data_IF_211276332977
#
_entry.id   IF_211276332977
#
_cell.length_a   1.000
_cell.length_b   1.000
_cell.length_c   1.000
_cell.angle_alpha   90.00
_cell.angle_beta   90.00
_cell.angle_gamma   90.00
#
_symmetry.space_group_name_H-M   'P 1'
#
loop_
_entity.id
_entity.type
_entity.pdbx_description
1 polymer ?
#
# COMPACT_ATOMS: atom_id res chain seq x y z
N UNK A 1 13.34 23.05 -0.88
CA UNK A 1 14.10 22.09 -0.33
C UNK A 1 15.84 22.06 -1.23
N UNK A 2 17.08 21.42 -0.58
CA UNK A 2 17.78 21.57 -1.52
C UNK A 2 17.94 19.76 -1.73
N UNK A 3 18.57 19.98 -3.03
CA UNK A 3 18.70 18.97 -3.86
C UNK A 3 19.45 17.59 -3.08
N UNK A 4 19.16 16.30 -3.17
CA UNK A 4 19.85 15.39 -2.36
C UNK A 4 19.70 14.36 -3.94
N UNK A 5 21.10 13.74 -3.99
CA UNK A 5 20.94 12.99 -5.19
C UNK A 5 20.26 11.05 -4.33
N UNK A 6 19.74 10.57 -5.84
CA UNK A 6 19.63 9.48 -5.57
C UNK A 6 20.47 8.66 -5.09
N UNK A 7 21.40 8.42 -6.02
CA UNK A 7 23.02 7.58 -5.37
C UNK A 7 23.63 7.95 -4.15
N UNK A 8 23.05 8.92 -3.58
CA UNK A 8 23.54 9.24 -1.94
C UNK A 8 22.36 8.77 -1.17
N UNK A 9 21.07 8.75 -1.69
CA UNK A 9 19.96 7.88 -0.32
C UNK A 9 20.35 6.55 -0.54
N UNK A 10 20.13 5.90 -1.89
CA UNK A 10 20.54 4.41 -1.86
C UNK A 10 21.82 4.16 -0.77
N UNK A 11 22.65 4.43 -1.54
CA UNK A 11 24.14 4.02 -0.52
C UNK A 11 24.19 4.63 0.62
N UNK A 12 23.76 5.59 1.16
CA UNK A 12 23.50 5.99 2.63
C UNK A 12 22.10 5.45 3.65
N UNK A 13 21.59 4.63 2.58
CA UNK A 13 20.28 4.24 3.28
C UNK A 13 20.56 3.31 4.39
N UNK A 14 20.15 3.27 6.02
CA UNK A 14 20.35 2.53 7.04
C UNK A 14 19.17 2.72 7.60
N UNK A 15 18.89 0.95 8.60
CA UNK A 15 17.69 1.57 9.40
C UNK A 15 18.23 1.96 10.39
N UNK A 16 17.76 3.36 10.74
CA UNK A 16 18.41 4.24 12.35
C UNK A 16 17.17 4.63 13.12
N UNK A 17 17.08 2.98 13.82
CA UNK A 17 16.32 3.47 14.98
C UNK A 17 15.74 4.32 16.37
N UNK A 18 17.13 4.49 16.54
CA UNK A 18 17.26 5.10 18.24
C UNK A 18 16.81 7.19 17.87
N UNK A 19 16.00 7.34 18.31
CA UNK A 19 15.35 8.73 18.17
C UNK A 19 15.26 9.33 19.71
N UNK A 20 14.80 11.06 19.14
CA UNK A 20 14.48 11.61 20.37
C UNK A 20 13.88 11.97 21.09
N UNK A 21 13.63 11.25 22.51
CA UNK A 21 12.85 10.37 23.27
C UNK A 21 12.87 9.02 23.69
N UNK A 22 13.38 8.23 22.95
CA UNK A 22 13.44 6.97 22.93
C UNK A 22 14.70 6.59 24.09
N UNK A 23 14.31 5.17 24.59
CA UNK A 23 15.13 4.78 25.78
C UNK A 23 14.95 3.59 25.34
N UNK A 24 16.63 3.11 25.60
CA UNK A 24 17.08 1.20 25.62
C UNK A 24 17.61 1.27 27.49
N UNK A 25 16.82 0.53 28.05
CA UNK A 25 17.21 0.31 29.62
C UNK A 25 18.37 -0.05 29.70
N UNK A 26 18.88 -1.36 28.93
CA UNK A 26 20.12 -2.01 29.69
C UNK A 26 20.87 -2.12 28.74
N UNK A 27 21.98 -3.18 28.85
CA UNK A 27 23.32 -3.49 27.88
C UNK A 27 24.14 -2.57 27.35
N UNK A 28 24.74 -3.26 26.47
CA UNK A 28 25.95 -2.29 25.62
C UNK A 28 25.53 -1.03 24.89
N UNK A 29 24.07 -1.07 24.29
CA UNK A 29 23.46 0.43 24.10
C UNK A 29 22.74 0.87 25.11
N UNK A 30 22.52 0.77 26.06
CA UNK A 30 21.82 1.10 27.13
C UNK A 30 22.11 3.14 26.94
N UNK A 31 20.91 3.41 26.73
CA UNK A 31 20.58 5.07 26.34
C UNK A 31 19.60 5.43 26.60
N UNK A 32 19.37 6.53 27.39
CA UNK A 32 18.37 7.15 27.05
C UNK A 32 18.36 8.59 26.66
N UNK A 33 17.64 8.86 25.79
CA UNK A 33 17.75 10.39 24.93
C UNK A 33 17.74 11.41 26.36
N UNK A 34 18.28 12.56 25.59
CA UNK A 34 18.77 13.96 26.24
C UNK A 34 17.06 14.44 26.21
N UNK A 35 16.72 14.36 24.66
CA UNK A 35 15.58 14.84 24.01
C UNK A 35 14.20 14.75 24.40
N UNK A 36 13.27 15.40 24.75
CA UNK A 36 12.19 15.18 24.42
C UNK A 36 11.50 13.99 23.40
N UNK A 37 10.45 13.43 23.20
CA UNK A 37 9.96 12.99 21.81
C UNK A 37 9.20 14.35 21.07
N UNK A 38 10.01 14.17 20.29
CA UNK A 38 9.49 15.44 19.16
C UNK A 38 8.60 15.01 17.82
N UNK A 39 7.35 14.97 17.54
CA UNK A 39 6.66 14.82 16.21
C UNK A 39 7.26 15.50 14.83
N UNK A 40 6.78 14.44 13.74
CA UNK A 40 6.96 15.14 12.33
C UNK A 40 6.18 16.44 12.27
N UNK A 41 7.04 17.51 11.91
CA UNK A 41 5.94 18.80 11.38
C UNK A 41 4.82 18.17 10.54
N UNK A 42 4.26 19.14 9.80
CA UNK A 42 3.05 18.76 9.16
C UNK A 42 3.37 18.54 7.62
N UNK A 43 4.28 19.34 7.27
CA UNK A 43 5.67 19.38 6.07
C UNK A 43 6.41 18.08 5.85
N UNK A 44 6.95 17.79 7.16
CA UNK A 44 7.85 16.43 7.19
C UNK A 44 6.92 15.34 6.89
N UNK A 45 5.97 15.28 7.23
CA UNK A 45 4.75 14.06 7.63
C UNK A 45 4.01 13.88 6.27
N UNK A 46 3.74 14.70 5.49
CA UNK A 46 3.38 15.01 4.02
C UNK A 46 4.32 14.17 3.32
N UNK A 47 5.61 15.28 3.13
CA UNK A 47 6.50 14.42 2.25
C UNK A 47 7.11 12.71 2.72
N UNK A 48 6.85 12.72 3.51
CA UNK A 48 7.18 10.83 3.81
C UNK A 48 6.32 9.96 3.06
N UNK A 49 4.78 10.72 3.81
CA UNK A 49 3.45 10.21 3.44
C UNK A 49 2.94 10.28 1.16
N UNK A 50 3.71 11.16 1.02
CA UNK A 50 4.02 11.42 -0.48
C UNK A 50 4.57 10.33 -0.75
N UNK A 51 6.07 10.25 -0.10
CA UNK A 51 6.88 9.08 -0.95
C UNK A 51 5.82 7.76 -0.70
N UNK A 52 5.35 7.53 0.12
CA UNK A 52 4.69 6.04 0.32
C UNK A 52 3.99 6.01 -0.36
N UNK A 53 2.53 6.66 -0.84
CA UNK A 53 1.09 6.24 -1.11
C UNK A 53 0.96 7.48 -2.24
N UNK A 54 1.77 8.71 -2.79
CA UNK A 54 1.54 10.09 -3.61
C UNK A 54 1.52 9.14 -5.08
N UNK A 55 0.96 10.63 -5.79
CA UNK A 55 1.44 10.39 -7.58
C UNK A 55 1.73 11.16 -8.18
N UNK A 56 2.24 10.37 -9.57
CA UNK A 56 3.49 10.65 -10.11
C UNK A 56 2.59 11.45 -11.71
N UNK A 57 1.48 11.84 -11.12
CA UNK A 57 0.67 12.21 -12.35
C UNK A 57 -0.48 10.99 -13.06
N UNK A 58 -0.64 11.18 -14.71
CA UNK A 58 -0.92 10.30 -15.20
C UNK A 58 -0.35 8.91 -15.05
N UNK A 59 -0.56 7.65 -15.67
CA UNK A 59 -0.01 6.44 -16.02
C UNK A 59 0.08 6.68 -17.37
N UNK A 60 1.11 5.43 -17.73
CA UNK A 60 1.41 5.50 -19.15
C UNK A 60 0.70 4.31 -19.84
N UNK A 61 -0.39 3.53 -19.07
CA UNK A 61 -0.76 2.50 -19.91
C UNK A 61 -0.06 1.02 -19.88
N UNK A 62 -0.47 -0.09 -20.58
CA UNK A 62 0.06 -1.02 -21.14
C UNK A 62 0.17 -1.16 -22.80
N UNK A 63 0.63 -0.86 -23.72
CA UNK A 63 0.58 -0.11 -25.20
C UNK A 63 -0.06 -1.47 -25.78
N UNK A 64 0.49 -2.31 -25.90
CA UNK A 64 -0.08 -3.65 -27.31
C UNK A 64 0.38 -5.09 -26.16
N UNK A 65 -0.70 -5.94 -26.48
CA UNK A 65 -0.58 -7.30 -26.49
C UNK A 65 -1.02 -8.26 -27.90
N UNK A 66 -0.41 -9.04 -28.27
CA UNK A 66 -1.15 -9.67 -29.89
C UNK A 66 -2.31 -10.01 -29.58
N UNK A 67 -2.78 -10.76 -28.48
CA UNK A 67 -4.00 -11.26 -28.50
C UNK A 67 -5.22 -10.06 -28.38
N UNK A 68 -4.83 -8.79 -28.33
CA UNK A 68 -5.69 -7.77 -28.21
C UNK A 68 -5.93 -6.61 -29.75
N UNK A 69 -4.84 -7.02 -30.38
CA UNK A 69 -4.92 -6.43 -31.54
C UNK A 69 -6.18 -6.41 -32.58
N UNK A 70 -7.04 -5.35 -32.79
CA UNK A 70 -6.47 -3.78 -32.78
C UNK A 70 -6.50 -2.82 -31.61
N UNK A 71 -7.34 -3.75 -30.60
CA UNK A 71 -7.30 -3.36 -29.07
C UNK A 71 -6.30 -2.76 -28.24
N UNK A 72 -6.22 -1.59 -27.68
CA UNK A 72 -5.19 -1.61 -26.53
C UNK A 72 -5.46 -2.57 -25.45
N UNK A 73 -4.63 -3.24 -24.61
CA UNK A 73 -4.26 -3.82 -23.39
C UNK A 73 -4.98 -3.26 -22.28
N UNK A 74 -5.81 -3.75 -21.62
CA UNK A 74 -6.75 -3.22 -20.52
C UNK A 74 -6.29 -3.99 -19.05
N UNK A 75 -5.18 -4.12 -18.87
CA UNK A 75 -4.75 -4.34 -17.68
C UNK A 75 -5.40 -4.01 -16.92
N UNK A 76 -4.61 -2.36 -16.80
CA UNK A 76 -4.41 -1.83 -15.42
C UNK A 76 -5.69 -1.53 -14.63
N UNK A 77 -5.64 -1.27 -13.79
CA UNK A 77 -6.75 -1.09 -12.47
C UNK A 77 -7.00 0.40 -12.20
N UNK A 78 -5.97 1.43 -12.05
CA UNK A 78 -5.94 2.70 -11.74
C UNK A 78 -5.15 3.17 -13.07
N UNK A 79 -6.19 4.89 -13.16
CA UNK A 79 -5.64 5.88 -14.18
C UNK A 79 -4.45 6.85 -13.31
N UNK A 80 -4.17 6.81 -12.06
CA UNK A 80 -3.21 7.85 -11.75
C UNK A 80 -1.70 6.99 -12.16
N UNK A 81 -0.91 7.58 -11.79
CA UNK A 81 0.84 7.27 -11.61
C UNK A 81 1.34 7.25 -10.10
N UNK A 82 1.98 6.38 -9.31
CA UNK A 82 2.00 6.21 -8.23
C UNK A 82 3.85 6.11 -7.70
N UNK A 83 3.90 6.64 -6.96
CA UNK A 83 5.76 6.58 -6.89
C UNK A 83 5.88 5.19 -6.58
N UNK A 84 5.49 4.36 -6.73
CA UNK A 84 5.50 2.87 -6.29
C UNK A 84 5.08 2.34 -7.56
N UNK A 85 5.78 1.36 -8.03
CA UNK A 85 4.94 0.21 -8.72
C UNK A 85 4.07 -0.44 -8.23
N UNK A 86 3.27 -1.34 -9.46
CA UNK A 86 2.17 -2.21 -8.98
C UNK A 86 1.98 -3.46 -10.27
N UNK A 87 2.01 -4.86 -10.03
CA UNK A 87 1.47 -5.79 -10.92
C UNK A 87 0.34 -5.47 -11.96
N UNK A 88 0.60 -5.38 -13.53
CA UNK A 88 0.00 -4.66 -14.51
C UNK A 88 -0.41 -3.13 -14.23
N UNK A 89 0.17 -2.60 -13.36
CA UNK A 89 -0.70 -1.49 -13.11
C UNK A 89 -2.75 -1.72 -12.24
N UNK A 90 -2.73 -2.58 -11.40
CA UNK A 90 -3.57 -2.62 -10.38
C UNK A 90 -3.82 -1.91 -9.50
N UNK A 91 -2.71 -1.23 -8.86
CA UNK A 91 -2.84 -0.34 -7.62
C UNK A 91 -3.77 -0.85 -6.73
N UNK A 92 -3.81 -1.93 -5.85
CA UNK A 92 -4.86 -1.96 -5.08
C UNK A 92 -5.13 -1.97 -3.98
N UNK A 93 -3.39 -0.65 -3.69
CA UNK A 93 -3.65 -0.15 -2.12
C UNK A 93 -3.83 0.81 -1.29
N UNK A 94 -4.40 1.34 -0.48
CA UNK A 94 -4.57 3.05 0.30
C UNK A 94 -3.39 2.36 0.85
N UNK A 95 -2.92 4.11 1.73
CA UNK A 95 -1.85 4.35 2.63
C UNK A 95 -2.42 4.70 4.06
N UNK A 96 -2.30 4.00 5.35
CA UNK A 96 -3.39 4.61 6.11
C UNK A 96 -1.74 5.16 6.77
N UNK A 97 -1.53 5.92 7.80
CA UNK A 97 -0.55 6.77 8.76
C UNK A 97 -1.27 6.91 10.23
N UNK A 98 -0.34 6.70 11.14
CA UNK A 98 -0.63 7.47 12.69
C UNK A 98 0.75 8.11 13.11
N UNK A 99 -0.01 9.32 13.28
CA UNK A 99 0.81 10.03 14.79
C UNK A 99 0.67 10.41 15.93
N UNK A 100 1.09 11.07 16.58
CA UNK A 100 0.38 11.45 18.12
C UNK A 100 -0.84 12.19 18.17
N UNK A 101 -1.44 12.73 17.51
CA UNK A 101 -2.27 13.21 17.03
C UNK A 101 -3.34 12.31 16.71
N UNK A 102 -3.27 11.34 15.91
CA UNK A 102 -4.50 10.47 15.28
C UNK A 102 -3.97 9.30 14.17
N UNK A 103 -5.40 8.39 13.90
CA UNK A 103 -4.81 7.33 12.78
C UNK A 103 -5.38 8.89 11.29
N UNK A 104 -5.24 8.31 10.48
CA UNK A 104 -5.33 8.58 9.01
C UNK A 104 -5.27 7.96 8.03
N UNK A 105 -5.73 8.54 6.85
CA UNK A 105 -5.87 7.46 5.44
C UNK A 105 -5.87 8.78 4.60
N UNK A 106 -4.76 8.25 3.35
CA UNK A 106 -4.39 8.48 2.31
C UNK A 106 -5.23 7.65 1.21
N UNK A 107 -6.21 8.46 0.45
CA UNK A 107 -6.50 7.63 -1.02
C UNK A 107 -6.08 8.28 -2.27
N UNK A 108 -5.25 7.68 -2.75
CA UNK A 108 -4.74 7.91 -4.25
C UNK A 108 -5.26 6.66 -4.76
N UNK A 109 -5.75 5.76 -4.04
CA UNK A 109 -6.33 4.10 -5.22
C UNK A 109 -6.92 4.49 -5.97
N UNK A 110 -8.03 5.69 -6.07
CA UNK A 110 -9.14 5.34 -6.27
C UNK A 110 -9.34 7.45 -6.73
N UNK A 111 -8.48 7.87 -6.86
CA UNK A 111 -8.12 9.21 -7.32
C UNK A 111 -7.50 9.59 -8.45
N UNK A 112 -8.07 10.68 -9.14
CA UNK A 112 -7.22 11.38 -10.18
C UNK A 112 -5.95 11.88 -10.31
N UNK A 113 -5.09 11.87 -11.13
CA UNK A 113 -4.09 12.89 -10.68
C UNK A 113 -3.89 13.92 -10.05
N UNK A 114 -2.84 14.39 -9.11
CA UNK A 114 -3.02 15.21 -8.30
C UNK A 114 -2.36 16.44 -9.15
N UNK A 115 -1.68 16.25 -9.70
CA UNK A 115 -0.92 17.47 -11.00
C UNK A 115 -0.54 17.03 -12.10
N UNK A 116 -0.39 17.94 -12.67
CA UNK A 116 0.41 17.30 -14.31
C UNK A 116 1.38 17.86 -14.17
N UNK A 117 2.44 17.35 -15.29
CA UNK A 117 3.65 17.57 -15.89
C UNK A 117 3.76 18.57 -16.23
N UNK A 118 4.86 19.50 -16.13
CA UNK A 118 5.23 20.45 -17.21
C UNK A 118 5.66 20.42 -18.54
N UNK A 119 6.19 21.14 -19.27
CA UNK A 119 6.90 21.04 -20.78
C UNK A 119 8.21 20.41 -20.49
N UNK A 120 9.07 19.94 -19.43
CA UNK A 120 10.24 19.64 -18.70
C UNK A 120 9.87 18.27 -18.54
N UNK A 121 8.59 17.81 -18.16
CA UNK A 121 8.51 16.60 -17.70
C UNK A 121 8.27 16.63 -15.91
N UNK A 122 8.68 17.87 -15.09
CA UNK A 122 8.20 17.95 -13.73
C UNK A 122 7.22 18.43 -13.57
N UNK A 123 7.00 17.97 -12.13
CA UNK A 123 5.62 17.86 -11.22
C UNK A 123 6.04 19.24 -10.33
N UNK A 124 5.10 20.10 -10.42
CA UNK A 124 5.14 21.19 -9.39
C UNK A 124 4.71 20.30 -7.94
N UNK A 125 5.75 20.84 -6.89
CA UNK A 125 6.01 19.90 -5.37
C UNK A 125 4.49 20.53 -4.70
N UNK A 126 4.69 21.83 -4.22
CA UNK A 126 3.71 22.12 -3.82
C UNK A 126 2.33 21.81 -4.08
N UNK A 127 2.08 21.95 -5.67
CA UNK A 127 0.87 21.47 -6.08
C UNK A 127 0.65 19.95 -6.03
N UNK A 128 1.33 19.10 -5.70
CA UNK A 128 1.80 17.93 -5.78
C UNK A 128 1.24 17.23 -3.86
N UNK A 129 1.92 18.21 -3.48
CA UNK A 129 1.68 18.17 -1.68
C UNK A 129 -0.15 18.93 -1.37
N UNK A 130 -0.25 19.69 -1.89
CA UNK A 130 -1.46 20.13 -1.99
C UNK A 130 -2.53 19.15 -2.04
N UNK A 131 -2.38 18.58 -3.11
CA UNK A 131 -3.22 17.51 -3.84
C UNK A 131 -3.17 16.31 -3.00
N UNK A 132 -2.04 15.69 -2.51
CA UNK A 132 -2.08 14.86 -1.46
C UNK A 132 -2.65 14.98 -0.20
N UNK A 133 -2.54 16.35 0.58
CA UNK A 133 -3.13 16.83 1.66
C UNK A 133 -4.81 16.72 1.66
N UNK A 134 -5.11 17.34 0.69
CA UNK A 134 -6.50 17.21 0.36
C UNK A 134 -7.07 16.18 0.59
N UNK A 135 -6.49 15.07 0.29
CA UNK A 135 -7.25 13.59 0.52
C UNK A 135 -6.59 12.57 1.61
N UNK A 136 -6.02 13.06 2.08
CA UNK A 136 -5.96 12.82 3.75
C UNK A 136 -7.17 13.11 4.22
N UNK A 137 -7.53 11.73 5.37
CA UNK A 137 -8.46 12.26 6.08
C UNK A 137 -8.17 11.18 7.15
N UNK A 138 -8.80 12.00 8.16
CA UNK A 138 -8.41 11.36 10.32
C UNK A 138 -9.43 10.23 10.25
N UNK A 139 -9.26 9.24 10.71
CA UNK A 139 -10.32 8.47 11.00
C UNK A 139 -10.58 8.21 12.15
N UNK A 140 -9.18 8.38 13.58
CA UNK A 140 -9.17 8.19 14.59
C UNK A 140 -8.73 9.44 15.28
N UNK A 141 -8.95 9.74 16.51
CA UNK A 141 -8.30 10.78 17.31
C UNK A 141 -6.82 9.96 18.49
N UNK A 142 -6.18 10.65 18.36
CA UNK A 142 -4.77 9.68 18.89
C UNK A 142 -4.13 8.92 18.43
N UNK A 143 -2.68 8.34 18.67
CA UNK A 143 -2.17 7.60 17.92
C UNK A 143 -2.88 6.08 18.31
N UNK A 144 -2.81 5.66 17.00
CA UNK A 144 -2.91 4.02 16.92
C UNK A 144 -3.15 3.08 18.36
N UNK A 145 -4.26 2.60 18.55
CA UNK A 145 -4.18 1.75 19.26
C UNK A 145 -3.49 0.30 19.24
N UNK A 146 -2.16 0.10 19.68
CA UNK A 146 -1.24 -0.41 19.47
C UNK A 146 -0.48 -1.10 20.67
N UNK A 147 -0.26 -1.88 21.60
CA UNK A 147 0.46 -1.92 22.61
C UNK A 147 2.00 -2.44 22.38
N UNK A 148 2.58 -1.52 23.07
CA UNK A 148 4.21 -2.06 22.64
C UNK A 148 4.89 -3.32 23.64
N UNK A 149 3.36 -4.54 23.32
CA UNK A 149 4.41 -5.80 24.01
C UNK A 149 3.89 -7.17 22.97
N UNK A 150 4.56 -8.07 23.33
CA UNK A 150 4.10 -9.77 22.54
C UNK A 150 2.82 -9.62 23.02
N UNK A 151 1.74 -10.17 22.03
CA UNK A 151 2.51 -10.80 20.80
C UNK A 151 1.90 -9.59 19.61
N UNK A 152 1.44 -8.50 19.84
CA UNK A 152 1.05 -7.24 19.54
C UNK A 152 2.31 -6.82 18.49
N UNK A 153 3.39 -6.50 18.87
CA UNK A 153 5.05 -5.87 18.55
C UNK A 153 5.91 -7.14 18.87
N UNK A 154 6.56 -7.21 17.73
CA UNK A 154 7.79 -8.64 18.56
C UNK A 154 8.62 -7.86 19.38
N UNK A 155 9.29 -8.72 19.90
CA UNK A 155 9.86 -8.59 21.21
C UNK A 155 11.37 -7.59 20.90
N UNK A 156 11.59 -7.53 19.54
CA UNK A 156 13.38 -6.63 19.71
C UNK A 156 12.59 -4.85 18.94
N UNK A 157 11.35 -4.69 18.43
CA UNK A 157 10.86 -3.93 18.12
C UNK A 157 9.64 -2.87 19.64
N UNK A 158 9.11 -3.77 20.47
CA UNK A 158 8.40 -3.35 21.49
C UNK A 158 8.89 -1.74 22.08
N UNK A 159 10.55 -1.32 21.98
CA UNK A 159 10.82 -0.41 22.94
C UNK A 159 10.88 1.33 22.02
N UNK A 160 10.62 0.69 20.40
CA UNK A 160 10.92 1.79 19.46
C UNK A 160 9.62 2.17 18.73
N UNK A 161 8.62 0.75 18.19
CA UNK A 161 7.94 0.88 17.02
C UNK A 161 6.69 1.67 17.84
N UNK A 162 6.24 3.11 17.27
CA UNK A 162 4.59 3.19 17.32
C UNK A 162 4.49 4.12 18.70
N UNK A 163 5.56 4.67 19.01
CA UNK A 163 5.97 5.39 19.88
C UNK A 163 5.65 7.28 20.29
N UNK A 164 5.99 7.72 20.89
CA UNK A 164 5.63 9.08 21.27
C UNK A 164 6.68 9.83 20.01
N UNK A 165 6.26 11.06 19.25
CA UNK A 165 7.23 11.59 18.52
C UNK A 165 7.43 11.07 17.35
N UNK A 166 6.73 9.44 16.90
CA UNK A 166 7.31 8.63 15.60
C UNK A 166 6.11 8.84 15.18
N UNK A 167 5.96 8.97 13.52
CA UNK A 167 5.19 8.73 12.55
C UNK A 167 5.55 7.23 11.56
N UNK A 168 3.91 6.50 11.52
CA UNK A 168 4.08 5.06 11.75
C UNK A 168 3.02 4.70 10.29
N UNK A 169 3.51 4.86 9.21
CA UNK A 169 2.87 4.47 7.67
C UNK A 169 2.68 2.89 7.64
N UNK A 170 1.83 2.63 7.65
CA UNK A 170 0.86 1.23 7.10
C UNK A 170 0.13 1.13 5.51
N UNK A 171 1.00 0.79 4.67
CA UNK A 171 0.13 0.67 2.93
C UNK A 171 -0.62 -0.85 3.35
N UNK A 172 -2.04 -1.04 3.11
CA UNK A 172 -2.88 -1.90 3.43
C UNK A 172 -3.58 -1.95 1.60
N UNK A 173 -3.35 -3.46 1.41
CA UNK A 173 -3.87 -4.21 0.01
C UNK A 173 -5.09 -4.34 0.46
N UNK A 174 -6.12 -4.06 -1.01
CA UNK A 174 -7.62 -4.87 -1.29
C UNK A 174 -6.81 -5.99 -2.03
N UNK A 175 -6.56 -7.55 -1.15
CA UNK A 175 -5.85 -8.75 -2.25
C UNK A 175 -7.33 -9.33 -2.98
N UNK A 176 -8.29 -9.15 -2.23
CA UNK A 176 -9.69 -9.68 -2.87
C UNK A 176 -9.65 -9.04 -4.34
N UNK A 177 -9.52 -7.83 -4.42
CA UNK A 177 -9.07 -7.16 -5.67
C UNK A 177 -8.44 -7.44 -6.68
N UNK A 178 -7.54 -7.68 -5.90
CA UNK A 178 -5.92 -8.21 -6.66
C UNK A 178 -6.22 -9.32 -7.24
N UNK A 179 -6.74 -10.50 -6.77
CA UNK A 179 -6.89 -11.60 -7.10
C UNK A 179 -8.19 -11.60 -8.15
N UNK A 180 -9.21 -10.56 -8.04
CA UNK A 180 -10.18 -10.83 -9.28
C UNK A 180 -9.52 -9.83 -10.33
N UNK A 181 -8.78 -9.04 -10.46
CA UNK A 181 -7.54 -8.39 -11.32
C UNK A 181 -6.96 -9.50 -12.29
N UNK A 182 -6.31 -10.57 -11.35
CA UNK A 182 -5.37 -11.73 -12.11
C UNK A 182 -6.32 -12.69 -12.52
N UNK A 183 -7.85 -12.61 -12.15
CA UNK A 183 -8.67 -13.90 -12.64
C UNK A 183 -8.53 -12.50 -14.01
N UNK A 184 -9.28 -11.54 -14.36
CA UNK A 184 -9.15 -11.07 -15.55
C UNK A 184 -7.76 -11.17 -16.34
N UNK A 185 -6.90 -10.73 -16.06
CA UNK A 185 -5.55 -11.09 -16.37
C UNK A 185 -5.57 -12.49 -17.05
N UNK A 186 -5.38 -13.74 -16.37
CA UNK A 186 -5.80 -14.85 -16.50
C UNK A 186 -6.72 -14.89 -18.06
N UNK A 187 -8.10 -14.92 -17.68
CA UNK A 187 -8.70 -14.93 -18.60
C UNK A 187 -8.57 -14.50 -19.92
N UNK A 188 -8.36 -13.09 -19.58
CA UNK A 188 -7.61 -12.67 -21.13
C UNK A 188 -6.41 -12.79 -21.92
N UNK A 189 -5.74 -13.77 -21.09
CA UNK A 189 -4.73 -14.66 -21.49
C UNK A 189 -4.87 -16.01 -21.87
N UNK A 190 -6.44 -16.76 -21.50
CA UNK A 190 -6.80 -17.79 -22.25
C UNK A 190 -6.67 -18.53 -20.91
N UNK A 191 -6.89 -18.20 -19.73
CA UNK A 191 -6.49 -19.32 -18.70
C UNK A 191 -7.80 -19.23 -17.77
N UNK A 192 -7.75 -20.23 -17.00
CA UNK A 192 -8.66 -19.99 -16.22
C UNK A 192 -8.32 -20.86 -14.32
N UNK A 193 -9.11 -20.69 -13.67
CA UNK A 193 -8.72 -21.54 -12.29
C UNK A 193 -8.97 -23.29 -12.71
N UNK A 194 -8.07 -23.82 -11.46
CA UNK A 194 -8.38 -25.08 -11.20
C UNK A 194 -8.50 -25.58 -9.99
N UNK A 195 -9.21 -25.83 -8.92
CA UNK A 195 -8.99 -25.94 -7.63
C UNK A 195 -7.90 -27.40 -7.14
N UNK A 196 -7.31 -27.05 -7.00
CA UNK A 196 -5.92 -27.85 -6.95
C UNK A 196 -6.07 -28.16 -5.39
N UNK A 197 -6.56 -28.16 -4.39
CA UNK A 197 -7.57 -28.04 -2.76
C UNK A 197 -8.32 -29.66 -3.31
N UNK A 198 -9.27 -29.36 -3.99
CA UNK A 198 -10.07 -30.30 -4.50
C UNK A 198 -9.96 -31.17 -5.17
N UNK A 199 -8.72 -30.93 -6.04
CA UNK A 199 -9.05 -31.68 -7.45
C UNK A 199 -9.85 -31.59 -8.49
N UNK A 200 -10.39 -30.95 -9.05
CA UNK A 200 -11.18 -30.05 -10.18
C UNK A 200 -11.11 -28.95 -10.80
N UNK A 201 -12.08 -29.13 -11.72
CA UNK A 201 -12.47 -27.91 -12.18
C UNK A 201 -13.23 -27.08 -11.53
N UNK A 202 -13.33 -26.06 -11.93
CA UNK A 202 -14.27 -24.67 -11.21
C UNK A 202 -16.26 -25.54 -11.71
N UNK A 203 -17.04 -25.89 -11.28
CA UNK A 203 -18.13 -26.49 -11.49
C UNK A 203 -18.48 -25.54 -12.24
N UNK A 204 -19.15 -25.81 -13.55
CA UNK A 204 -20.36 -24.84 -14.37
C UNK A 204 -19.26 -24.16 -15.74
N UNK A 205 -17.91 -23.96 -15.23
CA UNK A 205 -16.62 -23.57 -16.36
C UNK A 205 -16.69 -23.96 -17.96
N UNK A 206 -17.37 -25.07 -18.32
CA UNK A 206 -17.86 -25.88 -19.10
C UNK A 206 -18.60 -25.20 -20.07
N UNK A 207 -19.24 -24.49 -19.61
CA UNK A 207 -20.38 -24.02 -20.51
C UNK A 207 -19.59 -22.84 -20.78
N UNK A 208 -18.48 -22.32 -20.80
CA UNK A 208 -17.72 -20.62 -21.18
C UNK A 208 -16.84 -21.18 -22.11
N UNK A 209 -16.80 -22.97 -22.62
CA UNK A 209 -15.71 -23.22 -23.32
C UNK A 209 -15.24 -22.59 -24.75
N UNK A 210 -16.47 -21.19 -25.24
CA UNK A 210 -16.58 -20.10 -26.36
C UNK A 210 -15.86 -19.21 -26.07
N UNK A 211 -15.00 -19.31 -24.58
CA UNK A 211 -14.92 -17.58 -24.39
C UNK A 211 -13.11 -18.43 -24.15
N UNK A 212 -12.89 -19.68 -23.38
CA UNK A 212 -11.52 -19.77 -22.92
C UNK A 212 -11.70 -21.31 -23.12
N UNK A 213 -10.58 -21.93 -23.44
CA UNK A 213 -9.91 -23.17 -23.96
C UNK A 213 -9.79 -23.72 -21.69
N UNK A 214 -10.77 -24.46 -21.32
CA UNK A 214 -11.15 -24.58 -20.31
C UNK A 214 -10.18 -25.53 -19.24
N UNK A 215 -9.57 -25.97 -20.24
CA UNK A 215 -8.45 -27.00 -19.41
C UNK A 215 -6.88 -26.22 -19.87
N UNK A 216 -6.73 -25.56 -19.94
CA UNK A 216 -5.68 -24.64 -20.26
C UNK A 216 -5.59 -23.65 -18.60
N UNK A 217 -5.52 -24.42 -17.55
CA UNK A 217 -5.75 -23.72 -16.16
C UNK A 217 -4.25 -23.15 -15.50
N UNK A 218 -4.52 -22.62 -14.35
CA UNK A 218 -3.41 -22.38 -13.16
C UNK A 218 -3.99 -22.96 -11.68
N UNK A 219 -3.12 -23.44 -10.97
CA UNK A 219 -3.94 -23.76 -9.49
C UNK A 219 -4.55 -22.97 -8.63
N UNK A 220 -5.48 -22.91 -8.36
CA UNK A 220 -6.33 -21.64 -7.42
C UNK A 220 -5.05 -21.46 -6.38
N UNK A 221 -4.51 -22.15 -5.74
CA UNK A 221 -3.69 -21.98 -4.63
C UNK A 221 -2.60 -20.98 -4.94
N UNK A 222 -1.48 -21.78 -5.90
CA UNK A 222 -0.70 -20.75 -6.70
C UNK A 222 -1.17 -18.93 -6.98
N UNK A 223 -2.22 -19.22 -8.03
CA UNK A 223 -3.26 -17.74 -7.90
C UNK A 223 -3.10 -16.86 -7.27
N UNK A 224 -3.38 -17.36 -6.34
CA UNK A 224 -3.71 -16.45 -4.62
C UNK A 224 -2.50 -16.21 -4.33
N UNK A 225 -1.77 -17.43 -4.05
CA UNK A 225 -0.02 -16.65 -3.28
C UNK A 225 0.77 -16.01 -4.04
N UNK A 226 0.65 -16.20 -6.08
CA UNK A 226 1.15 -14.92 -6.68
C UNK A 226 0.47 -13.59 -6.91
N UNK A 227 -0.99 -13.62 -6.41
CA UNK A 227 -1.15 -12.27 -6.21
C UNK A 227 -1.05 -11.73 -4.73
N UNK A 228 -0.76 -12.24 -3.75
CA UNK A 228 -0.71 -12.08 -2.66
C UNK A 228 1.07 -11.77 -2.26
N UNK A 229 1.77 -12.09 -3.33
CA UNK A 229 3.18 -12.26 -3.99
C UNK A 229 3.80 -10.34 -4.67
N UNK A 230 2.73 -10.27 -5.44
CA UNK A 230 2.63 -8.72 -6.82
C UNK A 230 2.11 -8.06 -5.58
N UNK A 231 1.00 -7.99 -4.88
CA UNK A 231 0.79 -6.97 -4.03
C UNK A 231 1.47 -6.94 -2.64
N UNK A 232 1.93 -7.70 -2.29
CA UNK A 232 3.47 -7.54 -1.26
C UNK A 232 4.72 -6.93 -1.86
N UNK A 233 4.70 -6.93 -2.72
CA UNK A 233 5.73 -6.17 -3.52
C UNK A 233 5.51 -4.45 -4.08
N UNK A 234 4.21 -4.46 -4.24
CA UNK A 234 3.44 -3.14 -4.06
C UNK A 234 3.76 -2.07 -2.53
N UNK A 235 3.33 -3.11 -1.85
CA UNK A 235 3.33 -2.54 -0.48
C UNK A 235 4.69 -2.29 -0.09
N UNK A 236 5.64 -2.75 -0.11
CA UNK A 236 7.44 -3.10 -0.05
C UNK A 236 7.84 -1.96 -0.97
N UNK A 237 7.58 -1.69 -1.99
CA UNK A 237 8.16 -0.87 -2.58
C UNK A 237 7.40 0.62 -2.39
N UNK A 238 6.47 0.98 -2.23
CA UNK A 238 5.36 2.10 -1.15
C UNK A 238 6.69 2.62 0.03
N UNK A 239 6.85 1.58 0.64
CA UNK A 239 7.84 1.68 1.90
C UNK A 239 9.18 2.39 1.42
N UNK A 240 9.78 1.24 0.96
CA UNK A 240 10.88 1.69 0.49
C UNK A 240 11.07 3.11 -0.21
N UNK A 241 10.41 3.66 -0.83
CA UNK A 241 10.09 4.75 -1.68
C UNK A 241 10.56 5.89 -0.24
N UNK A 242 9.58 5.68 0.79
CA UNK A 242 9.23 6.32 2.11
C UNK A 242 10.81 6.51 2.60
N UNK A 243 11.56 4.87 3.01
CA UNK A 243 12.60 4.65 3.20
C UNK A 243 13.90 5.43 2.60
N UNK A 244 13.96 5.54 1.17
CA UNK A 244 14.98 6.82 0.76
C UNK A 244 14.64 8.36 0.76
N UNK A 245 13.09 8.81 1.08
CA UNK A 245 12.87 9.69 1.39
C UNK A 245 13.44 10.47 2.66
N UNK A 246 13.53 9.38 3.59
CA UNK A 246 13.91 9.86 5.05
C UNK A 246 15.72 10.27 5.10
N UNK A 247 16.24 9.69 3.92
CA UNK A 247 17.66 9.73 3.84
C UNK A 247 17.53 11.00 3.46
N UNK A 248 17.14 11.87 2.22
CA UNK A 248 17.11 12.98 1.82
C UNK A 248 16.95 13.89 2.96
N UNK A 249 15.58 13.78 3.76
CA UNK A 249 15.31 14.42 4.66
C UNK A 249 15.83 14.87 5.98
N UNK A 250 16.83 13.88 6.24
CA UNK A 250 17.73 13.23 7.53
C UNK A 250 16.70 12.66 8.80
N UNK A 251 15.87 12.33 8.57
CA UNK A 251 14.84 11.63 9.47
C UNK A 251 16.05 10.57 9.42
N UNK A 252 15.45 9.99 10.95
CA UNK A 252 15.29 8.76 11.08
C UNK A 252 14.42 7.16 10.63
N UNK A 253 14.46 6.27 10.72
CA UNK A 253 13.44 5.25 10.74
C UNK A 253 14.00 4.03 10.09
N UNK A 254 13.13 3.02 9.53
CA UNK A 254 13.44 1.91 9.20
C UNK A 254 12.27 1.60 8.11
N UNK A 255 12.20 0.49 7.25
CA UNK A 255 11.26 -0.61 6.64
C UNK A 255 11.05 -1.69 7.08
N UNK A 256 10.24 -2.34 7.80
CA UNK A 256 10.26 -3.71 8.91
C UNK A 256 8.54 -4.31 8.26
N UNK A 257 8.59 -5.81 8.99
CA UNK A 257 7.73 -6.50 9.22
C UNK A 257 7.84 -6.54 10.94
N UNK A 258 7.09 -7.32 11.91
CA UNK A 258 7.46 -7.04 12.99
C UNK A 258 6.17 -6.86 13.98
N UNK A 259 5.16 -6.06 13.64
CA UNK A 259 3.90 -6.10 14.42
C UNK A 259 3.04 -7.17 13.90
N UNK A 260 2.06 -7.47 14.46
CA UNK A 260 1.52 -8.37 14.30
C UNK A 260 0.06 -8.32 13.45
N UNK A 261 0.28 -8.69 12.19
CA UNK A 261 -0.84 -8.09 10.35
C UNK A 261 -2.06 -7.77 11.73
N UNK A 262 -2.70 -8.79 12.14
CA UNK A 262 -3.80 -8.48 12.60
C UNK A 262 -4.34 -8.02 13.88
N UNK A 263 -3.27 -7.40 14.77
CA UNK A 263 -3.08 -6.34 15.72
C UNK A 263 -3.55 -5.04 14.88
N UNK A 264 -2.32 -5.05 13.70
CA UNK A 264 -2.88 -3.62 12.65
C UNK A 264 -4.40 -3.70 12.60
N UNK A 265 -4.26 -4.68 11.27
CA UNK A 265 -5.52 -4.57 10.99
C UNK A 265 -7.19 -4.57 11.90
N UNK A 266 -6.86 -4.53 13.09
CA UNK A 266 -8.21 -4.44 14.52
C UNK A 266 -8.48 -5.89 14.57
N UNK A 267 -7.79 -6.87 14.03
CA UNK A 267 -8.53 -8.30 14.31
C UNK A 267 -7.91 -8.73 15.67
N UNK A 268 -7.20 -8.88 16.42
CA UNK A 268 -6.48 -8.95 17.73
C UNK A 268 -7.47 -9.89 18.42
N UNK A 269 -8.83 -9.77 17.96
CA UNK A 269 -9.26 -10.22 19.05
C UNK A 269 -9.60 -9.42 20.64
N UNK A 270 -9.02 -8.45 20.75
CA UNK A 270 -8.81 -7.86 22.16
C UNK A 270 -9.28 -6.71 22.08
N UNK A 271 -10.55 -6.03 22.36
CA UNK A 271 -11.04 -4.55 22.43
C UNK A 271 -9.92 -3.44 22.62
N UNK A 272 -8.87 -4.06 23.82
CA UNK A 272 -7.36 -3.09 24.19
C UNK A 272 -7.10 -3.28 22.90
N UNK A 273 -6.46 -3.73 21.61
CA UNK A 273 -6.03 -3.29 20.99
C UNK A 273 -6.96 -3.51 19.40
N UNK A 274 -7.55 -2.49 19.01
CA UNK A 274 -8.48 -2.21 18.43
C UNK A 274 -7.97 -2.24 17.20
N UNK A 275 -6.75 -1.86 16.67
CA UNK A 275 -5.92 -1.36 15.71
C UNK A 275 -6.43 -0.31 14.62
N UNK A 276 -6.80 -0.70 13.66
CA UNK A 276 -7.06 0.44 12.43
C UNK A 276 -8.62 -0.01 12.58
N UNK A 277 -9.01 -1.00 13.20
CA UNK A 277 -10.57 -1.41 13.55
C UNK A 277 -11.17 -1.75 12.14
N UNK A 278 -10.32 -2.61 11.13
CA UNK A 278 -11.08 -3.84 9.80
C UNK A 278 -12.18 -4.80 10.63
N UNK A 279 -13.30 -4.49 10.25
CA UNK A 279 -13.85 -5.75 9.89
C UNK A 279 -13.59 -7.13 9.61
N UNK A 280 -13.48 -7.77 10.27
CA UNK A 280 -13.02 -9.22 10.27
C UNK A 280 -14.02 -10.37 10.47
N UNK A 281 -13.62 -11.52 9.64
CA UNK A 281 -14.56 -12.95 10.09
C UNK A 281 -13.67 -13.65 10.29
N UNK A 282 -14.16 -14.58 11.16
CA UNK A 282 -13.55 -16.08 11.89
C UNK A 282 -14.88 -17.40 11.16
N UNK A 283 -14.11 -18.12 10.69
CA UNK A 283 -14.49 -19.86 10.47
C UNK A 283 -13.30 -20.80 11.18
N UNK A 284 -13.92 -21.81 11.25
CA UNK A 284 -13.54 -23.12 11.54
C UNK A 284 -12.22 -23.66 10.53
N UNK A 285 -12.83 -23.57 9.20
CA UNK A 285 -11.87 -23.84 7.95
C UNK A 285 -10.43 -22.93 7.62
N UNK A 286 -10.32 -21.84 8.64
CA UNK A 286 -9.16 -21.13 8.30
C UNK A 286 -8.48 -20.89 9.86
N UNK A 287 -7.17 -20.90 9.24
CA UNK A 287 -6.36 -20.57 10.60
C UNK A 287 -6.32 -19.41 11.20
N UNK A 288 -6.63 -18.54 11.09
CA UNK A 288 -6.55 -16.94 11.09
C UNK A 288 -8.11 -16.19 11.00
N UNK A 289 -7.70 -15.32 11.54
CA UNK A 289 -9.02 -14.35 10.98
C UNK A 289 -8.88 -13.71 9.52
N UNK A 290 -10.12 -13.63 9.31
CA UNK A 290 -9.87 -12.36 7.45
C UNK A 290 -10.72 -11.34 7.67
N UNK A 291 -9.71 -10.55 7.55
CA UNK A 291 -10.38 -8.86 7.51
C UNK A 291 -10.79 -8.62 6.16
N UNK A 292 -12.33 -8.03 6.04
CA UNK A 292 -12.66 -7.57 4.89
C UNK A 292 -12.68 -6.47 4.20
N UNK A 293 -12.67 -5.58 5.20
CA UNK A 293 -12.73 -3.71 4.77
C UNK A 293 -12.96 -3.41 6.02
N UNK A 294 -12.52 -1.36 6.03
CA UNK A 294 -13.34 -0.86 7.00
C UNK A 294 -14.38 0.41 6.42
N UNK A 295 -15.01 0.59 7.02
CA UNK A 295 -16.37 0.46 6.40
C UNK A 295 -16.34 2.02 6.10
N UNK A 296 -16.73 2.68 4.49
CA UNK A 296 -16.52 4.30 4.21
C UNK A 296 -15.49 4.37 4.44
N UNK A 297 -14.02 3.49 4.18
CA UNK A 297 -12.84 4.15 4.43
C UNK A 297 -12.39 2.94 3.35
N UNK A 298 -11.99 1.57 3.22
CA UNK A 298 -11.59 1.12 2.17
C UNK A 298 -12.20 -0.45 2.64
N UNK A 299 -13.06 -0.57 1.95
CA UNK A 299 -14.34 -1.88 1.89
C UNK A 299 -13.24 -3.19 0.97
N UNK A 300 -12.99 -4.48 0.81
CA UNK A 300 -12.57 -5.46 0.47
C UNK A 300 -13.82 -5.55 -1.09
N UNK A 301 -13.10 -6.18 -2.23
CA UNK A 301 -13.79 -6.00 -3.46
C UNK A 301 -14.45 -8.02 -3.04
N UNK A 302 -15.13 -8.46 -1.68
CA UNK A 302 -15.63 -9.02 -1.51
C UNK A 302 -16.88 -9.30 -0.57
N UNK A 303 -17.77 -10.11 -0.32
CA UNK A 303 -18.46 -10.12 0.77
C UNK A 303 -18.14 -9.50 1.85
N UNK A 304 -18.89 -9.45 2.91
CA UNK A 304 -19.75 -8.81 3.49
C UNK A 304 -20.13 -7.17 2.40
N UNK A 305 -19.16 -6.53 2.16
CA UNK A 305 -18.95 -5.38 1.88
C UNK A 305 -19.84 -5.07 0.21
N UNK A 306 -20.04 -6.23 -0.22
CA UNK A 306 -20.21 -6.47 -1.66
C UNK A 306 -21.71 -7.64 -1.86
N UNK A 307 -23.00 -7.69 -1.99
CA UNK A 307 -23.78 -8.87 -1.99
C UNK A 307 -23.11 -10.57 -2.34
N UNK A 308 -22.37 -10.41 -3.30
CA UNK A 308 -21.73 -11.58 -3.92
C UNK A 308 -20.27 -11.25 -5.28
N UNK A 309 -20.23 -12.44 -5.46
CA UNK A 309 -18.84 -12.15 -6.12
C UNK A 309 -19.11 -11.81 -7.51
N UNK A 310 -20.22 -11.55 -7.96
CA UNK A 310 -20.47 -10.82 -9.00
C UNK A 310 -20.79 -9.54 -9.11
N UNK A 311 -20.69 -8.99 -8.01
CA UNK A 311 -21.28 -7.39 -8.03
C UNK A 311 -19.81 -6.79 -7.74
N UNK A 312 -18.94 -8.13 -7.07
CA UNK A 312 -17.40 -7.69 -6.57
C UNK A 312 -16.91 -7.20 -8.29
N UNK A 313 -17.19 -8.04 -9.09
CA UNK A 313 -16.66 -8.29 -10.50
C UNK A 313 -17.35 -6.88 -11.43
N UNK A 314 -18.60 -6.69 -11.17
CA UNK A 314 -19.07 -5.48 -11.30
C UNK A 314 -18.25 -4.24 -11.22
N UNK A 315 -18.04 -4.15 -9.38
CA UNK A 315 -16.87 -3.19 -9.03
C UNK A 315 -16.00 -3.10 -9.69
N UNK A 316 -15.13 -4.05 -10.09
CA UNK A 316 -13.80 -4.34 -10.72
C UNK A 316 -13.83 -3.39 -12.23
N UNK A 317 -14.92 -4.27 -12.87
CA UNK A 317 -15.54 -3.36 -13.90
C UNK A 317 -15.28 -1.77 -14.45
N UNK A 318 -16.72 -1.50 -12.88
CA UNK A 318 -16.92 0.27 -12.86
C UNK A 318 -15.15 1.00 -12.59
N UNK A 319 -14.53 0.23 -11.98
CA UNK A 319 -13.54 1.31 -11.86
C UNK A 319 -12.37 1.05 -12.58
N UNK A 320 -12.32 0.26 -14.03
CA UNK A 320 -11.36 0.13 -14.79
C UNK A 320 -12.23 1.18 -15.98
N UNK A 321 -13.23 0.77 -15.85
CA UNK A 321 -14.28 1.66 -17.36
C UNK A 321 -14.86 2.55 -17.40
N UNK A 322 -15.53 2.55 -15.70
CA UNK A 322 -16.57 3.78 -15.48
C UNK A 322 -15.81 5.09 -15.11
N UNK A 323 -16.73 6.02 -15.00
CA UNK A 323 -15.79 7.93 -14.75
C UNK A 323 -14.13 7.70 -13.89
N UNK A 324 -13.69 8.18 -14.17
CA UNK A 324 -12.33 7.88 -13.55
C UNK A 324 -11.21 7.09 -13.70
N UNK A 325 -11.53 5.89 -14.29
CA UNK A 325 -10.64 4.62 -14.84
C UNK A 325 -10.66 5.13 -15.85
N UNK A 326 -8.89 4.19 -15.86
CA UNK A 326 -7.85 3.96 -16.92
C UNK A 326 -8.34 3.47 -18.18
N UNK A 327 -9.89 3.64 -18.53
CA UNK A 327 -10.25 2.85 -19.66
C UNK A 327 -11.61 3.77 -20.24
N UNK A 328 -12.39 4.91 -19.75
CA UNK A 328 -13.13 5.42 -19.76
C UNK A 328 -12.60 6.98 -20.33
N UNK A 329 -13.22 7.21 -21.49
CA UNK A 329 -12.65 7.89 -22.45
C UNK A 329 -12.69 9.60 -21.75
N UNK A 330 -13.87 10.54 -21.32
CA UNK A 330 -13.29 11.34 -20.43
C UNK A 330 -12.23 11.53 -19.22
N UNK A 331 -11.82 10.19 -18.73
CA UNK A 331 -10.16 10.53 -17.87
C UNK A 331 -9.22 10.96 -18.52
N UNK A 332 -8.92 12.28 -18.50
CA UNK A 332 -7.61 12.62 -18.61
C UNK A 332 -6.61 11.92 -18.75
N UNK A 333 -5.58 12.66 -19.84
CA UNK A 333 -4.21 11.42 -19.95
C UNK A 333 -3.30 11.98 -20.55
N UNK A 334 -2.12 11.69 -20.38
CA UNK A 334 -0.54 12.08 -21.09
C UNK A 334 -0.66 12.25 -22.71
N UNK A 335 -1.35 11.58 -23.40
CA UNK A 335 -1.71 11.49 -24.95
C UNK A 335 -2.44 12.55 -25.46
N UNK A 336 -1.80 12.83 -27.01
CA UNK A 336 -2.48 13.83 -27.60
C UNK A 336 -3.60 14.01 -27.89
N UNK A 337 -4.39 12.50 -27.70
CA UNK A 337 -5.68 12.32 -28.50
C UNK A 337 -6.32 11.30 -26.84
N UNK A 338 -5.82 11.39 -25.66
CA UNK A 338 -6.56 11.01 -24.55
C UNK A 338 -7.63 10.31 -24.63
N UNK A 339 -8.92 10.62 -24.95
CA UNK A 339 -10.05 10.36 -25.29
C UNK A 339 -9.86 8.97 -26.26
N UNK A 340 -8.92 8.81 -26.89
CA UNK A 340 -9.01 7.78 -28.23
C UNK A 340 -8.12 7.32 -27.48
N UNK A 341 -7.21 6.95 -26.95
CA UNK A 341 -6.56 6.20 -26.19
C UNK A 341 -7.16 5.30 -25.69
N UNK A 342 -7.60 6.00 -24.21
CA UNK A 342 -9.12 5.47 -23.44
C UNK A 342 -9.53 4.63 -23.98
N UNK A 343 -10.53 4.85 -24.76
CA UNK A 343 -11.74 4.23 -25.56
C UNK A 343 -11.38 3.23 -26.48
N UNK A 344 -9.91 2.96 -26.58
CA UNK A 344 -9.21 1.87 -27.47
C UNK A 344 -8.88 0.73 -26.68
N UNK A 345 -9.50 0.63 -25.58
CA UNK A 345 -9.46 -0.61 -24.68
C UNK A 345 -10.67 -1.21 -25.17
N UNK A 346 -10.53 -2.75 -25.00
CA UNK A 346 -12.13 -3.05 -25.05
C UNK A 346 -12.45 -3.88 -24.27
N UNK A 347 -14.09 -3.09 -23.78
CA UNK A 347 -14.43 -3.64 -22.72
C UNK A 347 -15.22 -5.02 -21.97
N UNK A 348 -15.01 -5.06 -20.98
CA UNK A 348 -15.21 -6.99 -20.37
C UNK A 348 -16.88 -7.05 -20.83
N UNK A 349 -16.78 -8.08 -21.82
CA UNK A 349 -18.36 -8.30 -22.19
C UNK A 349 -18.78 -8.72 -21.01
N UNK A 350 -20.36 -8.97 -21.04
CA UNK A 350 -21.00 -9.88 -20.50
C UNK A 350 -20.84 -10.86 -19.77
N UNK A 351 -19.97 -12.17 -20.94
CA UNK A 351 -19.10 -13.71 -20.66
C UNK A 351 -18.48 -13.73 -20.02
N UNK A 352 -17.64 -12.80 -20.15
CA UNK A 352 -16.22 -12.13 -19.75
C UNK A 352 -15.94 -12.34 -18.31
N UNK A 353 -17.39 -11.23 -17.75
CA UNK A 353 -17.62 -11.06 -16.15
C UNK A 353 -18.61 -12.08 -15.87
N UNK A 354 -19.23 -13.03 -16.49
CA UNK A 354 -19.58 -14.11 -15.87
C UNK A 354 -18.94 -15.45 -15.62
N UNK A 355 -17.43 -15.28 -16.50
CA UNK A 355 -16.51 -16.15 -16.49
C UNK A 355 -15.52 -16.10 -14.94
N UNK A 356 -15.58 -14.69 -15.09
CA UNK A 356 -14.58 -14.38 -13.68
C UNK A 356 -15.80 -14.75 -12.21
N UNK A 357 -16.73 -14.26 -12.33
CA UNK A 357 -17.77 -14.34 -11.42
C UNK A 357 -18.63 -15.61 -10.76
N UNK A 358 -18.01 -16.47 -11.31
CA UNK A 358 -18.44 -18.24 -11.57
C UNK A 358 -17.42 -18.60 -10.71
N UNK A 359 -16.19 -18.36 -11.25
CA UNK A 359 -14.83 -18.71 -10.75
C UNK A 359 -14.62 -18.27 -9.24
N UNK A 360 -15.18 -16.67 -9.25
CA UNK A 360 -14.73 -15.53 -7.45
C UNK A 360 -16.09 -16.65 -6.78
N UNK A 361 -17.39 -16.54 -7.03
CA UNK A 361 -18.41 -17.10 -6.30
C UNK A 361 -18.10 -18.64 -5.91
N UNK A 362 -17.46 -19.57 -6.63
CA UNK A 362 -17.33 -20.72 -6.15
C UNK A 362 -15.95 -20.85 -5.27
N UNK A 363 -14.80 -20.35 -5.26
CA UNK A 363 -13.89 -20.08 -4.65
C UNK A 363 -14.79 -19.38 -3.40
N UNK A 364 -15.70 -18.49 -3.10
CA UNK A 364 -16.51 -17.73 -1.90
C UNK A 364 -17.18 -18.94 -1.26
N UNK A 365 -17.76 -19.93 -1.69
CA UNK A 365 -18.64 -20.83 -1.54
C UNK A 365 -18.12 -21.75 -0.82
N UNK A 366 -16.93 -22.12 -1.57
CA UNK A 366 -15.67 -23.54 -1.55
C UNK A 366 -15.09 -23.14 -0.08
N UNK A 367 -14.46 -22.30 0.21
CA UNK A 367 -14.02 -21.90 0.86
C UNK A 367 -14.08 -21.14 2.01
N UNK A 368 -15.56 -19.77 1.91
CA UNK A 368 -16.60 -19.73 2.50
C UNK A 368 -15.90 -17.88 3.17
N UNK A 369 -14.79 -17.38 2.00
CA UNK A 369 -13.84 -16.21 1.85
C UNK A 369 -13.48 -16.08 0.67
N UNK A 370 -13.24 -15.03 -0.14
CA UNK A 370 -12.70 -14.72 -1.10
C UNK A 370 -10.96 -13.57 -0.87
N UNK A 371 -9.99 -14.07 -1.23
CA UNK A 371 -9.36 -15.37 -1.61
C UNK A 371 -9.80 -16.59 -0.74
N UNK A 372 -9.51 -17.87 -0.99
CA UNK A 372 -10.04 -18.75 -0.28
C UNK A 372 -9.07 -19.09 0.82
N UNK A 373 -7.23 -18.91 0.11
CA UNK A 373 -6.78 -19.62 0.83
C UNK A 373 -5.25 -18.39 1.44
N UNK A 374 -5.39 -16.84 1.06
CA UNK A 374 -5.16 -15.89 1.85
C UNK A 374 -6.35 -14.63 2.22
N UNK A 375 -5.70 -13.90 3.00
CA UNK A 375 -6.74 -12.92 3.73
C UNK A 375 -7.19 -11.95 2.43
N UNK A 376 -8.72 -11.62 2.50
CA UNK A 376 -8.90 -10.16 1.79
C UNK A 376 -8.33 -9.12 1.67
N UNK A 377 -8.48 -8.99 2.94
CA UNK A 377 -7.37 -7.49 2.85
C UNK A 377 -5.63 -7.91 3.71
N UNK A 378 -4.68 -7.49 2.96
CA UNK A 378 -2.98 -7.72 3.09
C UNK A 378 -2.46 -6.70 3.57
N UNK A 379 -1.52 -7.25 4.56
CA UNK A 379 -0.22 -5.92 5.01
C UNK A 379 0.27 -6.53 5.40
N UNK A 380 1.60 -6.24 5.57
CA UNK A 380 2.93 -7.17 5.94
C UNK A 380 4.28 -5.85 6.37
N UNK A 381 4.70 -4.88 5.60
CA UNK A 381 5.58 -3.37 5.50
C UNK A 381 4.91 -2.77 5.85
N UNK A 382 5.18 -2.04 7.32
CA UNK A 382 5.22 -0.64 7.48
C UNK A 382 6.56 0.11 7.45
N UNK A 383 6.44 1.39 7.89
CA UNK A 383 8.22 2.78 7.08
C UNK A 383 7.30 3.14 8.41
N UNK A 384 8.29 3.23 9.72
CA UNK A 384 8.75 4.40 10.73
C UNK A 384 9.65 5.21 10.46
N UNK A 385 9.38 6.57 10.71
CA UNK A 385 9.72 7.88 10.90
C UNK A 385 9.98 8.52 12.03
N UNK A 386 10.89 8.93 12.29
CA UNK A 386 11.62 9.46 13.27
C UNK A 386 12.16 10.87 13.27
N UNK A 387 12.32 11.80 14.26
CA UNK A 387 13.22 13.00 14.57
C UNK A 387 14.78 11.87 15.15
N UNK A 388 15.93 11.91 13.99
CA UNK A 388 17.07 11.03 14.72
C UNK A 388 17.77 12.01 15.80
N UNK A 389 18.23 10.95 17.62
CA UNK A 389 19.23 11.24 18.30
C UNK A 389 20.33 11.23 17.75
N UNK A 390 21.17 11.96 17.28
CA UNK A 390 22.10 11.80 16.88
C UNK A 390 23.60 11.81 17.63
N UNK A 391 22.63 12.03 19.26
CA UNK A 391 23.96 11.34 20.74
C UNK A 391 23.85 10.33 20.37
N UNK A 392 23.06 9.38 20.44
CA UNK A 392 23.17 8.49 20.55
C UNK A 392 24.42 7.68 19.36
N UNK A 393 24.02 7.86 18.01
CA UNK A 393 24.83 7.46 17.52
C UNK A 393 26.68 8.02 17.34
N UNK A 394 27.00 9.29 18.59
CA UNK A 394 28.22 9.63 18.61
C UNK A 394 28.83 9.08 19.46
N UNK A 395 28.08 8.82 20.54
CA UNK A 395 28.31 7.92 21.53
C UNK A 395 28.99 6.22 21.18
N UNK A 396 28.30 5.13 20.44
CA UNK A 396 28.07 4.06 20.32
C UNK A 396 28.56 3.79 18.71
N UNK A 397 28.67 4.59 17.79
CA UNK A 397 29.27 4.06 16.55
C UNK A 397 30.53 5.09 15.96
N UNK A 398 30.86 4.51 15.11
CA UNK A 398 32.09 5.89 14.03
C UNK A 398 31.80 6.43 13.44
N UNK A 399 32.51 7.82 13.58
CA UNK A 399 32.11 8.50 13.24
C UNK A 399 31.70 8.63 11.26
N UNK A 400 30.56 9.17 10.70
CA UNK A 400 30.12 7.97 9.56
C UNK A 400 28.44 7.59 9.85
N UNK A 401 28.29 7.38 11.17
CA UNK A 401 27.22 6.64 10.71
C UNK A 401 25.73 6.69 10.75
N UNK A 402 25.64 8.25 10.51
CA UNK A 402 24.78 8.94 9.85
C UNK A 402 24.82 9.90 8.98
N UNK A 403 24.19 10.60 7.82
CA UNK A 403 24.56 11.44 6.98
C UNK A 403 24.56 13.01 7.46
N UNK A 404 24.94 13.84 6.40
CA UNK A 404 24.97 14.90 7.22
C UNK A 404 23.80 15.72 7.24
N UNK A 405 22.63 14.91 6.22
CA UNK A 405 21.19 15.67 6.26
C UNK A 405 20.47 15.11 7.57
N UNK A 406 21.08 14.09 8.48
CA UNK A 406 20.60 14.07 9.63
C UNK A 406 21.32 14.78 10.52
N UNK A 407 22.70 14.72 10.63
CA UNK A 407 23.57 16.07 11.64
C UNK A 407 23.06 17.36 11.56
N UNK A 408 22.40 17.88 10.22
CA UNK A 408 21.81 19.53 10.35
C UNK A 408 20.70 19.10 9.70
N UNK A 409 19.49 18.16 10.00
CA UNK A 409 18.35 17.82 10.27
C UNK A 409 17.56 19.15 11.04
N UNK A 410 17.58 19.02 12.45
CA UNK A 410 17.01 20.15 13.35
C UNK A 410 17.24 21.48 13.14
N UNK A 411 18.77 21.73 12.74
CA UNK A 411 19.23 22.93 12.37
C UNK A 411 18.55 23.84 10.63
N UNK A 412 18.05 22.86 9.75
CA UNK A 412 17.44 23.02 8.54
C UNK A 412 16.03 22.96 9.08
N UNK A 413 15.58 21.80 9.36
CA UNK A 413 13.80 21.85 9.28
C UNK A 413 13.23 22.62 10.71
N UNK A 414 13.84 22.86 11.77
CA UNK A 414 13.49 22.76 12.68
C UNK A 414 14.27 24.23 13.69
N UNK A 415 14.49 25.78 12.73
CA UNK A 415 15.63 26.61 13.35
C UNK A 415 14.85 27.45 14.49
N UNK A 416 13.78 27.32 15.05
CA UNK A 416 12.85 28.05 16.16
C UNK A 416 13.70 27.50 16.84
N UNK A 417 13.79 25.68 17.16
CA UNK A 417 13.66 25.06 18.10
C UNK A 417 15.05 25.51 18.74
N UNK A 418 15.87 26.01 18.21
CA UNK A 418 17.20 26.44 18.95
C UNK A 418 18.28 25.15 18.96
N UNK A 419 19.15 24.63 18.21
CA UNK A 419 20.38 23.98 18.76
C UNK A 419 21.18 25.09 19.50
N UNK A 420 21.80 24.82 20.46
CA UNK A 420 22.95 25.24 21.35
C UNK A 420 24.24 25.16 20.54
N UNK A 421 24.51 25.82 19.78
CA UNK A 421 25.95 25.30 19.13
C UNK A 421 26.74 25.11 19.62
N UNK A 422 27.43 23.98 19.72
CA UNK A 422 28.21 23.70 20.71
C UNK A 422 29.72 23.95 19.23
N UNK A 423 30.30 25.28 19.99
CA UNK A 423 31.41 25.62 19.52
C UNK A 423 32.63 24.71 20.21
#
# INVERSE_FOLDING_TARGET
MQAFALLDALAGRRSRRFFRGAEIPDGIFAHRSEHPPLPLSELERLLVVTACGGSTSWHHMIFRAQRYAPHLSNYAGAAGGRTFPSAAGFHTSMTFFTDDEGVYVLNMRDSPAVSERDEKGELEIEELLEGVGRRIRKIQDGRLGLPPEVPYVEPHNTWVVNRPGTLLVIPVGDLAQHVLLNLCYMLQNGLVLYDDVHRRPVPGIERLSRLVEVSNTWPLTFVEQWSMAELSAELSTSCYAGALMLQAMGLGGWMFNGVDPWSLLGASGDPAVPGLGFRFDIDERWPYPNPTGLEGVMEGFCPPHVPDMRNAVEAVCLRKFGPGGPFHPETPGPWKESAKVRSAAQVHSEEFRECIALQAQYVFDTFGKFPGTVPSIFLITCLQAQHLDTGFYDRFFKQGAYLETHARHMERWHPEMGVPSSR
#
